data_IF_183091249856
#
_entry.id   IF_183091249856
#
_cell.length_a   1.000
_cell.length_b   1.000
_cell.length_c   1.000
_cell.angle_alpha   90.00
_cell.angle_beta   90.00
_cell.angle_gamma   90.00
#
_symmetry.space_group_name_H-M   'P 1'
#
loop_
_entity.id
_entity.type
_entity.pdbx_description
1 polymer ?
#
# COMPACT_ATOMS: atom_id res chain seq x y z
N UNK A 1 -2.53 6.42 17.92
CA UNK A 1 -4.06 5.82 18.70
C UNK A 1 -4.13 4.22 18.05
N UNK A 2 -3.87 3.35 18.71
CA UNK A 2 -4.36 2.13 17.98
C UNK A 2 -5.37 1.87 17.18
N UNK A 3 -4.96 0.75 16.03
CA UNK A 3 -6.22 0.26 15.46
C UNK A 3 -7.32 -0.27 15.76
N UNK A 4 -8.62 0.21 15.65
CA UNK A 4 -9.60 -0.48 16.50
C UNK A 4 -10.05 -1.65 15.60
N UNK A 5 -10.05 -3.07 16.20
CA UNK A 5 -10.10 -4.12 15.83
C UNK A 5 -11.59 -4.13 15.10
N UNK A 6 -11.91 -4.62 14.40
CA UNK A 6 -12.92 -5.20 13.43
C UNK A 6 -14.18 -5.27 14.32
N UNK A 7 -14.05 -6.56 14.98
CA UNK A 7 -14.65 -6.83 16.43
C UNK A 7 -15.46 -5.36 16.95
N UNK A 8 -14.65 -4.98 17.73
CA UNK A 8 -15.34 -3.73 18.35
C UNK A 8 -15.97 -2.57 17.22
N UNK A 9 -15.62 -2.40 16.04
CA UNK A 9 -16.06 -1.71 15.36
C UNK A 9 -17.69 -2.31 14.94
N UNK A 10 -17.97 -3.44 14.56
CA UNK A 10 -19.06 -3.71 14.54
C UNK A 10 -19.63 -3.57 15.70
N UNK A 11 -19.52 -3.49 16.86
CA UNK A 11 -20.11 -3.46 18.32
C UNK A 11 -20.64 -2.00 18.13
N UNK A 12 -19.64 -0.96 17.35
CA UNK A 12 -19.68 0.22 17.35
C UNK A 12 -21.27 0.68 16.61
N UNK A 13 -20.79 -0.06 15.71
CA UNK A 13 -22.54 0.25 14.17
C UNK A 13 -23.75 -0.38 14.90
N UNK A 14 -23.56 -1.81 15.70
CA UNK A 14 -24.92 -2.24 16.16
C UNK A 14 -25.46 -1.23 16.93
N UNK A 15 -24.60 -0.44 18.52
CA UNK A 15 -25.10 0.08 18.96
C UNK A 15 -25.62 1.75 18.21
N UNK A 16 -24.91 1.81 17.17
CA UNK A 16 -25.55 3.13 16.62
C UNK A 16 -27.16 2.60 15.78
N UNK A 17 -27.26 0.84 15.58
CA UNK A 17 -28.73 1.05 14.62
C UNK A 17 -29.27 0.63 16.01
N UNK A 18 -28.89 0.61 16.96
CA UNK A 18 -30.12 0.53 18.19
C UNK A 18 -30.69 1.80 18.59
N UNK A 19 -30.10 3.10 17.65
CA UNK A 19 -30.17 4.90 18.45
C UNK A 19 -29.41 4.71 19.62
N UNK A 20 -28.44 4.06 20.11
CA UNK A 20 -27.46 4.80 21.06
C UNK A 20 -26.74 6.44 20.80
N UNK A 21 -27.07 6.78 21.82
CA UNK A 21 -26.23 8.75 21.47
C UNK A 21 -24.82 7.81 21.61
N UNK A 22 -23.87 8.74 20.85
CA UNK A 22 -22.67 9.17 20.62
C UNK A 22 -21.32 8.73 21.76
N UNK A 23 -22.18 9.87 22.37
CA UNK A 23 -21.52 9.66 24.06
C UNK A 23 -21.80 8.13 24.70
N UNK A 24 -22.89 7.29 24.94
CA UNK A 24 -22.90 6.48 25.27
C UNK A 24 -22.38 5.32 24.74
N UNK A 25 -21.80 5.32 23.53
CA UNK A 25 -21.55 4.50 22.69
C UNK A 25 -20.05 4.25 22.97
N UNK A 26 -19.50 5.98 23.16
CA UNK A 26 -17.92 6.22 23.59
C UNK A 26 -18.31 5.37 25.00
N UNK A 27 -18.78 5.67 25.78
CA UNK A 27 -19.05 5.16 27.15
C UNK A 27 -18.58 3.69 27.71
N UNK A 28 -19.51 2.81 26.23
CA UNK A 28 -19.92 1.30 26.45
C UNK A 28 -18.62 0.87 25.80
N UNK A 29 -17.82 1.33 25.09
CA UNK A 29 -16.80 0.85 24.17
C UNK A 29 -15.41 1.30 24.78
N UNK A 30 -15.19 2.25 25.30
CA UNK A 30 -13.59 2.94 26.01
C UNK A 30 -13.32 3.52 25.09
N UNK A 31 -14.01 3.92 23.95
CA UNK A 31 -13.36 4.77 22.60
C UNK A 31 -13.56 6.15 23.00
N UNK A 32 -12.79 7.14 22.03
CA UNK A 32 -13.67 8.49 22.30
C UNK A 32 -14.60 8.98 21.44
N UNK A 33 -15.38 9.49 21.59
CA UNK A 33 -16.53 10.24 21.03
C UNK A 33 -16.07 10.64 19.55
N UNK A 34 -15.18 10.85 19.26
CA UNK A 34 -14.65 10.87 17.90
C UNK A 34 -14.45 9.96 17.21
N UNK A 35 -13.73 8.64 17.63
CA UNK A 35 -13.13 7.44 17.09
C UNK A 35 -14.67 6.77 16.76
N UNK A 36 -15.43 6.81 17.10
CA UNK A 36 -17.38 6.15 17.70
C UNK A 36 -17.84 7.11 16.66
N UNK A 37 -17.49 8.23 16.01
CA UNK A 37 -18.79 8.99 14.87
C UNK A 37 -17.74 8.79 13.93
N UNK A 38 -16.27 8.89 13.91
CA UNK A 38 -15.82 8.27 12.24
C UNK A 38 -16.16 7.06 11.99
N UNK A 39 -16.43 5.95 12.79
CA UNK A 39 -16.44 4.95 12.17
C UNK A 39 -18.08 4.86 11.78
N UNK A 40 -19.21 5.28 13.20
CA UNK A 40 -21.00 5.39 12.01
C UNK A 40 -20.74 6.25 11.03
N UNK A 41 -20.26 7.46 10.64
CA UNK A 41 -20.08 7.82 9.15
C UNK A 41 -19.44 7.09 8.24
N UNK A 42 -18.16 6.19 8.43
CA UNK A 42 -17.82 5.52 7.28
C UNK A 42 -18.68 4.55 6.98
N UNK A 43 -19.65 3.81 8.06
CA UNK A 43 -20.83 3.01 7.87
C UNK A 43 -21.72 3.73 7.20
N UNK A 44 -22.25 4.50 7.51
CA UNK A 44 -23.72 5.51 7.29
C UNK A 44 -23.48 5.87 5.68
N UNK A 45 -22.27 6.15 5.28
CA UNK A 45 -21.84 6.96 3.82
C UNK A 45 -21.45 5.54 2.99
N UNK A 46 -20.26 5.26 3.45
CA UNK A 46 -19.96 4.34 2.32
C UNK A 46 -20.33 2.32 2.60
N UNK A 47 -20.66 1.73 3.64
CA UNK A 47 -21.43 0.83 4.37
C UNK A 47 -20.20 -0.10 4.54
N UNK A 48 -19.15 0.61 5.23
CA UNK A 48 -17.78 0.09 5.13
C UNK A 48 -17.25 0.39 6.72
N UNK A 49 -17.10 -1.02 7.55
CA UNK A 49 -16.38 -1.22 8.60
C UNK A 49 -14.85 -1.11 8.71
N UNK A 50 -14.26 -1.60 7.96
CA UNK A 50 -12.91 -1.54 7.93
C UNK A 50 -12.37 0.13 7.86
N UNK A 51 -11.31 0.55 8.12
CA UNK A 51 -10.50 1.66 7.43
C UNK A 51 -10.77 1.84 6.49
N UNK A 52 -10.14 2.58 5.83
CA UNK A 52 -10.26 3.24 4.31
C UNK A 52 -8.75 2.70 3.83
N UNK A 53 -8.43 2.40 2.52
CA UNK A 53 -7.14 1.97 2.44
C UNK A 53 -6.48 3.45 2.08
N UNK A 54 -5.62 3.09 2.53
CA UNK A 54 -4.52 4.09 2.86
C UNK A 54 -3.96 4.47 1.42
N UNK A 55 -4.46 5.50 0.87
CA UNK A 55 -3.95 6.09 -0.78
C UNK A 55 -2.23 5.88 -0.67
N UNK A 56 -1.72 5.32 -1.76
CA UNK A 56 -0.40 5.86 -1.93
C UNK A 56 -0.11 6.99 -2.33
N UNK A 57 0.66 7.94 -2.12
CA UNK A 57 0.86 8.99 -2.74
C UNK A 57 1.12 8.79 -4.19
N UNK A 58 0.52 9.67 -5.80
CA UNK A 58 0.82 9.43 -6.53
C UNK A 58 2.49 9.02 -7.05
N UNK A 59 3.10 8.25 -7.73
CA UNK A 59 4.04 8.31 -8.15
C UNK A 59 4.90 8.88 -9.03
N UNK A 60 6.18 9.41 -9.03
CA UNK A 60 6.91 10.73 -9.50
C UNK A 60 7.03 10.49 -10.92
N UNK A 61 7.09 9.03 -11.09
CA UNK A 61 7.19 8.34 -12.51
C UNK A 61 6.49 7.28 -12.43
N UNK A 62 6.10 7.49 -14.05
CA UNK A 62 5.36 6.04 -15.07
C UNK A 62 6.42 4.79 -14.56
N UNK A 63 5.29 3.38 -15.25
CA UNK A 63 5.82 2.33 -15.18
C UNK A 63 6.82 2.23 -16.64
N UNK A 64 6.18 2.99 -17.67
CA UNK A 64 7.48 3.05 -18.36
C UNK A 64 8.72 3.94 -18.05
N UNK A 65 8.95 5.13 -17.47
CA UNK A 65 9.96 6.09 -16.89
C UNK A 65 10.40 4.99 -16.05
N UNK A 66 9.79 4.20 -15.24
CA UNK A 66 10.83 3.04 -14.25
C UNK A 66 11.34 2.16 -15.09
N UNK A 67 10.59 0.92 -16.28
CA UNK A 67 11.44 0.24 -17.38
C UNK A 67 12.88 0.86 -17.60
N UNK A 68 12.41 2.16 -18.72
CA UNK A 68 13.78 2.71 -19.06
C UNK A 68 14.78 3.06 -18.14
N UNK A 69 14.75 3.36 -16.72
CA UNK A 69 15.80 3.76 -15.49
C UNK A 69 16.55 2.32 -15.65
N UNK A 70 15.62 0.81 -15.29
CA UNK A 70 15.69 -0.02 -14.79
C UNK A 70 16.79 -0.54 -16.37
N UNK A 71 16.49 -0.96 -17.74
CA UNK A 71 17.35 -1.20 -18.76
C UNK A 71 18.42 -0.25 -19.15
N UNK A 72 18.08 1.37 -18.91
CA UNK A 72 19.49 2.15 -18.83
C UNK A 72 20.39 1.64 -17.87
N UNK A 73 20.10 1.41 -16.55
CA UNK A 73 21.01 1.23 -15.40
C UNK A 73 21.46 -0.33 -15.62
N UNK A 74 20.98 -1.11 -16.27
CA UNK A 74 21.19 -2.59 -16.75
C UNK A 74 22.22 -2.43 -17.90
N UNK A 75 22.09 -1.44 -18.52
CA UNK A 75 23.20 -1.59 -19.78
C UNK A 75 24.02 -0.77 -19.24
N UNK A 76 24.30 0.01 -18.14
CA UNK A 76 24.95 0.26 -17.40
C UNK A 76 25.91 -0.31 -16.18
N UNK A 77 24.87 -1.31 -15.67
CA UNK A 77 25.83 -2.47 -15.05
C UNK A 77 27.12 -3.52 -16.08
N UNK A 78 26.64 -3.43 -17.32
CA UNK A 78 27.69 -3.80 -17.98
C UNK A 78 29.24 -2.96 -17.60
N UNK A 79 28.95 -2.08 -17.16
CA UNK A 79 30.11 -1.07 -17.38
C UNK A 79 30.25 -0.20 -15.70
N UNK A 80 30.33 -1.13 -15.08
CA UNK A 80 31.06 -1.35 -13.98
C UNK A 80 32.56 -0.59 -13.69
N UNK A 81 32.79 -0.20 -13.12
CA UNK A 81 34.22 0.53 -13.03
C UNK A 81 34.33 -1.12 -11.77
N UNK A 82 35.62 -1.42 -11.63
CA UNK A 82 36.21 -2.29 -10.98
C UNK A 82 36.53 -1.00 -9.70
N UNK A 83 36.80 -1.69 -8.34
CA UNK A 83 37.53 -0.77 -6.97
C UNK A 83 38.53 0.22 -7.52
N UNK A 84 39.04 0.24 -8.68
CA UNK A 84 40.30 0.64 -8.94
C UNK A 84 40.34 1.62 -10.42
N UNK A 85 38.78 1.80 -10.54
CA UNK A 85 38.39 2.87 -11.35
C UNK A 85 38.71 2.23 -13.15
N UNK A 86 38.84 1.23 -13.74
CA UNK A 86 39.06 0.70 -14.57
C UNK A 86 38.08 -0.05 -15.08
N UNK A 87 37.49 0.66 -16.37
CA UNK A 87 36.60 -0.48 -16.82
C UNK A 87 36.62 -1.43 -17.88
N UNK A 88 35.64 -2.29 -16.44
CA UNK A 88 36.02 -4.03 -17.54
C UNK A 88 34.56 -3.78 -18.60
N UNK A 89 35.19 -4.85 -19.62
CA UNK A 89 34.13 -4.93 -20.67
C UNK A 89 33.89 -6.43 -20.27
N UNK A 90 32.05 -6.16 -19.74
CA UNK A 90 31.49 -7.32 -19.26
C UNK A 90 30.69 -7.56 -20.20
N UNK A 91 30.77 -9.31 -20.18
CA UNK A 91 31.21 -10.21 -21.65
C UNK A 91 29.62 -9.90 -22.33
N UNK A 92 29.62 -10.08 -23.63
CA UNK A 92 28.19 -10.40 -24.51
C UNK A 92 27.62 -11.38 -23.67
N UNK A 93 26.38 -11.57 -23.18
CA UNK A 93 25.52 -12.35 -22.69
C UNK A 93 24.52 -12.54 -24.33
N UNK A 94 25.60 -13.75 -25.09
CA UNK A 94 25.03 -14.47 -26.34
C UNK A 94 23.35 -14.70 -25.54
N UNK A 95 22.42 -14.01 -25.76
CA UNK A 95 21.10 -14.70 -25.64
C UNK A 95 20.63 -15.72 -26.46
N UNK A 96 21.32 -17.06 -26.43
CA UNK A 96 20.83 -17.85 -27.53
C UNK A 96 19.81 -18.12 -26.99
N UNK A 97 19.27 -17.77 -28.22
CA UNK A 97 17.65 -18.03 -28.51
C UNK A 97 17.35 -19.58 -28.40
N UNK A 98 16.27 -19.66 -27.11
CA UNK A 98 15.61 -21.00 -27.08
C UNK A 98 14.69 -20.91 -28.34
N UNK A 99 14.55 -21.54 -29.58
CA UNK A 99 13.90 -21.26 -30.29
C UNK A 99 14.63 -22.89 -31.44
N UNK A 100 13.81 -23.61 -30.98
CA UNK A 100 13.58 -25.34 -31.79
C UNK A 100 13.23 -26.49 -30.81
N UNK A 101 11.87 -26.44 -30.45
CA UNK A 101 11.30 -27.07 -29.64
C UNK A 101 10.78 -28.17 -31.36
N UNK A 102 11.16 -29.28 -32.01
CA UNK A 102 9.72 -30.08 -32.58
C UNK A 102 10.73 -31.55 -33.08
#
# INVERSE_FOLDING_TARGET
>A
MSRVPNSERLRIVELSQKQYTQRRIAGMTGRSNETANRIILAYKKEGRISDAPHEQHPRATTAFQDAHVRDAAKALQYCQRDRFGRWSLCKRVDNKTTASRR
#
